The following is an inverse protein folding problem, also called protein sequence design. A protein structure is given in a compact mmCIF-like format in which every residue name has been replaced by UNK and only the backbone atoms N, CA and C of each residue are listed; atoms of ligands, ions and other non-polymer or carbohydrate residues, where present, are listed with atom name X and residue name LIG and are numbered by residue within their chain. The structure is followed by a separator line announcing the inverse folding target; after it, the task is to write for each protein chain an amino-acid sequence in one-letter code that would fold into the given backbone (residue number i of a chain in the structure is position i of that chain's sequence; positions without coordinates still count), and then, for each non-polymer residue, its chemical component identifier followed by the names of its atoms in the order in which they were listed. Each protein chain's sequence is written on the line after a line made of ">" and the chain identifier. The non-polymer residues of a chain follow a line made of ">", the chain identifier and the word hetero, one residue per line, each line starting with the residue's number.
data_IF_874569818432
#
_entry.id   IF_874569818432
#
_cell.length_a   1.000
_cell.length_b   1.000
_cell.length_c   1.000
_cell.angle_alpha   90.00
_cell.angle_beta   90.00
_cell.angle_gamma   90.00
#
_symmetry.space_group_name_H-M   'P 1'
#
loop_
_entity.id
_entity.type
_entity.pdbx_description
1 polymer ?
#
# COMPACT_ATOMS: atom_id res chain seq x y z
N UNK A 1 30.47 -19.39 -13.96
CA UNK A 1 29.39 -19.63 -14.43
C UNK A 1 27.93 -20.08 -13.42
N UNK A 2 28.61 -21.55 -12.83
CA UNK A 2 27.67 -22.57 -12.42
C UNK A 2 27.26 -22.22 -10.85
N UNK A 3 27.83 -21.43 -9.98
CA UNK A 3 27.29 -20.96 -9.00
C UNK A 3 26.52 -19.82 -9.01
N UNK A 4 25.99 -19.25 -10.15
CA UNK A 4 24.89 -17.78 -10.14
C UNK A 4 23.66 -18.93 -10.76
N UNK A 5 23.69 -19.85 -11.40
CA UNK A 5 22.37 -20.92 -11.69
C UNK A 5 21.58 -21.01 -10.14
N UNK A 6 22.37 -21.58 -9.31
CA UNK A 6 22.18 -22.35 -8.21
C UNK A 6 21.88 -21.59 -7.06
N UNK A 7 21.96 -20.77 -6.82
CA UNK A 7 21.44 -19.53 -6.45
C UNK A 7 19.87 -18.66 -6.88
N UNK A 8 19.74 -18.61 -8.20
CA UNK A 8 18.53 -18.41 -8.84
C UNK A 8 17.23 -19.57 -8.47
N UNK A 9 18.08 -20.78 -8.94
CA UNK A 9 17.25 -21.89 -8.24
C UNK A 9 16.54 -22.33 -7.20
N UNK A 10 17.54 -22.46 -6.01
CA UNK A 10 16.59 -22.59 -4.89
C UNK A 10 15.97 -21.33 -4.33
N UNK A 11 17.07 -20.05 -4.27
CA UNK A 11 16.06 -19.54 -4.09
C UNK A 11 14.83 -18.82 -4.26
N UNK A 12 14.24 -19.24 -5.31
CA UNK A 12 13.14 -19.49 -6.16
C UNK A 12 11.86 -20.58 -5.47
N UNK A 13 12.87 -21.92 -5.09
CA UNK A 13 12.21 -22.53 -4.70
C UNK A 13 11.60 -22.21 -3.39
N UNK A 14 12.65 -21.57 -2.24
CA UNK A 14 11.91 -20.96 -0.69
C UNK A 14 11.44 -19.74 -0.96
N UNK A 15 11.47 -18.92 -2.35
CA UNK A 15 10.21 -18.10 -2.25
C UNK A 15 9.27 -18.87 -2.43
N UNK A 16 9.05 -19.43 -3.40
CA UNK A 16 7.69 -20.17 -3.98
C UNK A 16 7.31 -21.03 -2.58
N UNK A 17 7.94 -21.95 -1.68
CA UNK A 17 7.59 -22.55 -0.09
C UNK A 17 6.80 -21.29 -0.20
N UNK A 18 7.43 -20.07 0.88
CA UNK A 18 7.09 -19.16 1.53
C UNK A 18 5.74 -18.59 0.65
N UNK A 19 5.86 -18.44 -0.10
CA UNK A 19 4.24 -18.16 -0.78
C UNK A 19 2.98 -18.82 -1.01
N UNK A 20 3.77 -20.76 -0.99
CA UNK A 20 2.67 -21.14 -0.35
C UNK A 20 1.65 -21.73 0.67
N UNK A 21 3.03 -21.54 1.52
CA UNK A 21 2.46 -21.28 3.09
C UNK A 21 1.76 -19.90 3.48
N UNK A 22 2.12 -18.94 2.51
CA UNK A 22 1.52 -17.63 2.97
C UNK A 22 -0.11 -17.58 1.84
N UNK A 23 0.21 -18.30 1.08
CA UNK A 23 -1.14 -18.55 0.59
C UNK A 23 -2.19 -19.74 0.50
N UNK A 24 -1.79 -20.14 1.57
CA UNK A 24 -2.70 -21.53 2.42
C UNK A 24 -3.33 -20.48 3.83
N UNK A 25 -3.09 -19.85 3.79
CA UNK A 25 -3.87 -18.81 4.99
C UNK A 25 -4.07 -17.26 4.49
N UNK A 26 -5.75 -17.50 3.96
CA UNK A 26 -6.01 -16.39 3.97
C UNK A 26 -5.91 -15.04 4.93
N UNK A 27 -5.43 -14.26 4.63
CA UNK A 27 -4.92 -13.00 5.31
C UNK A 27 -5.98 -12.89 6.55
N UNK A 28 -6.94 -12.98 5.75
CA UNK A 28 -8.45 -12.91 6.58
C UNK A 28 -8.76 -13.46 7.69
N UNK A 29 -8.59 -15.10 7.51
CA UNK A 29 -8.81 -15.97 8.50
C UNK A 29 -7.44 -15.86 9.59
N UNK A 30 -6.32 -15.03 9.20
CA UNK A 30 -5.01 -14.83 10.05
C UNK A 30 -5.29 -13.88 10.89
N UNK A 31 -6.25 -12.68 10.26
CA UNK A 31 -6.48 -11.63 11.14
C UNK A 31 -7.31 -11.91 11.98
N UNK A 32 -8.55 -12.68 11.93
CA UNK A 32 -9.44 -13.25 12.92
C UNK A 32 -8.51 -13.24 13.92
N UNK A 33 -7.86 -14.71 13.91
CA UNK A 33 -7.40 -15.45 14.69
C UNK A 33 -6.30 -14.27 15.94
N UNK A 34 -5.56 -13.50 15.42
CA UNK A 34 -4.94 -12.68 15.90
C UNK A 34 -5.88 -11.36 16.19
N UNK A 35 -7.22 -11.48 16.52
CA UNK A 35 -7.91 -10.69 16.92
C UNK A 35 -7.75 -9.51 16.10
N UNK A 36 -7.68 -8.72 15.04
CA UNK A 36 -7.44 -7.77 14.68
C UNK A 36 -8.07 -7.84 13.16
N UNK A 37 -9.36 -8.56 13.02
CA UNK A 37 -10.20 -8.89 12.17
C UNK A 37 -10.67 -7.43 11.01
N UNK A 38 -10.88 -6.30 11.78
CA UNK A 38 -10.88 -5.25 11.57
C UNK A 38 -12.61 -4.76 10.84
N UNK A 39 -13.13 -3.82 9.70
CA UNK A 39 -14.18 -4.01 9.23
C UNK A 39 -14.25 -4.70 8.09
N UNK A 40 -15.42 -5.93 7.96
CA UNK A 40 -15.93 -6.76 6.88
C UNK A 40 -16.04 -5.62 5.53
N UNK A 41 -15.75 -6.46 4.76
CA UNK A 41 -16.06 -5.45 3.44
C UNK A 41 -17.31 -5.47 3.05
N UNK A 42 -18.49 -6.96 3.50
CA UNK A 42 -19.87 -6.82 3.75
C UNK A 42 -19.96 -5.78 4.65
N UNK A 43 -19.92 -4.80 5.21
CA UNK A 43 -20.26 -4.00 6.29
C UNK A 43 -20.82 -2.55 5.01
N UNK A 44 -21.41 -1.69 6.01
CA UNK A 44 -21.79 -0.77 5.50
C UNK A 44 -20.40 0.31 5.10
N UNK A 45 -20.65 1.19 3.69
CA UNK A 45 -19.34 2.09 3.32
C UNK A 45 -19.12 3.00 4.16
N UNK A 46 -20.14 3.32 5.21
CA UNK A 46 -19.74 4.17 6.43
C UNK A 46 -18.85 3.44 7.47
N UNK A 47 -19.05 2.54 7.87
CA UNK A 47 -18.36 1.68 8.95
C UNK A 47 -16.40 1.58 8.16
N UNK A 48 -16.70 1.34 6.54
CA UNK A 48 -15.52 1.21 5.95
C UNK A 48 -15.10 2.53 5.90
N UNK A 49 -15.21 3.67 6.04
CA UNK A 49 -14.90 4.97 5.55
C UNK A 49 -14.47 5.38 7.13
N UNK A 50 -14.85 5.17 8.01
CA UNK A 50 -14.41 5.85 9.49
C UNK A 50 -13.68 4.90 9.56
N UNK A 51 -13.50 3.74 9.45
CA UNK A 51 -12.27 2.87 9.87
C UNK A 51 -10.82 3.32 9.26
N UNK A 52 -10.83 3.47 7.90
CA UNK A 52 -9.70 4.25 7.30
C UNK A 52 -9.40 5.55 8.13
N UNK A 53 -10.64 6.92 7.76
CA UNK A 53 -10.11 7.93 8.76
C UNK A 53 -9.75 7.32 10.13
N UNK A 54 -10.32 7.33 10.62
CA UNK A 54 -9.40 6.91 12.20
C UNK A 54 -8.16 6.23 12.53
N UNK A 55 -8.19 5.36 11.99
CA UNK A 55 -6.61 4.92 11.37
C UNK A 55 -5.72 5.23 10.73
N UNK A 56 -6.25 6.58 10.22
CA UNK A 56 -4.90 7.70 9.38
C UNK A 56 -4.54 8.83 10.47
N UNK A 57 -5.93 9.15 11.27
CA UNK A 57 -5.93 9.92 12.56
C UNK A 57 -4.57 9.29 13.67
N UNK A 58 -5.02 8.36 13.83
CA UNK A 58 -4.07 7.17 14.78
C UNK A 58 -2.84 7.46 14.20
N UNK A 59 -2.63 7.37 13.42
CA UNK A 59 -1.08 7.34 12.78
C UNK A 59 -0.69 8.29 12.89
N UNK A 60 -0.93 9.73 13.36
CA UNK A 60 -0.78 10.92 13.23
C UNK A 60 -0.43 11.13 14.09
N UNK A 61 -1.09 10.61 15.01
CA UNK A 61 -0.89 11.07 16.77
C UNK A 61 -0.05 9.90 16.93
N UNK A 62 0.22 8.95 16.60
CA UNK A 62 1.69 7.98 17.38
C UNK A 62 2.63 8.69 16.46
N UNK A 63 3.19 8.84 15.46
CA UNK A 63 4.16 9.97 14.72
C UNK A 63 4.73 11.21 15.72
N UNK A 64 3.38 12.58 16.09
CA UNK A 64 3.54 12.93 16.87
C UNK A 64 3.91 12.28 18.45
N UNK A 65 3.13 11.26 19.03
CA UNK A 65 3.44 11.30 20.43
C UNK A 65 5.10 10.57 20.52
N UNK A 66 5.07 9.89 19.21
CA UNK A 66 6.99 9.68 19.52
C UNK A 66 8.20 10.36 19.85
N UNK A 67 7.48 11.76 19.10
CA UNK A 67 8.27 12.48 18.63
C UNK A 67 8.59 13.70 20.02
N UNK A 68 7.44 13.52 21.03
CA UNK A 68 7.26 14.39 22.08
C UNK A 68 7.69 13.14 23.59
N UNK A 69 8.77 11.78 23.38
CA UNK A 69 8.81 10.58 24.21
C UNK A 69 10.24 11.12 24.29
N UNK A 70 11.31 11.58 23.52
CA UNK A 70 12.27 11.15 23.46
C UNK A 70 13.15 12.22 24.47
N UNK A 71 12.62 13.38 24.96
CA UNK A 71 12.72 14.94 26.14
C UNK A 71 12.42 14.20 27.70
N UNK A 72 12.55 13.15 27.58
CA UNK A 72 11.56 12.95 28.92
C UNK A 72 12.59 12.92 30.31
N UNK A 73 14.18 13.40 29.81
CA UNK A 73 15.53 13.97 30.67
C UNK A 73 15.46 15.28 31.22
N UNK A 74 14.87 15.84 30.58
CA UNK A 74 14.73 17.60 30.77
C UNK A 74 13.33 18.41 31.62
N UNK A 75 13.52 18.50 32.74
CA UNK A 75 12.64 18.88 33.21
C UNK A 75 11.60 20.01 33.17
N UNK A 76 11.11 20.29 32.12
CA UNK A 76 9.83 21.82 31.45
C UNK A 76 9.27 20.98 31.77
N UNK A 77 8.00 21.42 32.92
CA UNK A 77 6.93 20.91 33.32
C UNK A 77 6.07 21.16 31.98
N UNK A 78 6.22 22.29 31.12
CA UNK A 78 5.25 22.57 29.83
C UNK A 78 5.04 20.96 28.75
N UNK A 79 6.29 20.60 28.69
CA UNK A 79 6.48 19.32 27.61
C UNK A 79 5.83 18.33 28.12
N UNK A 80 5.61 17.86 29.60
CA UNK A 80 4.79 16.82 30.23
C UNK A 80 3.76 17.17 29.99
N UNK A 81 3.21 18.26 30.51
CA UNK A 81 1.93 18.38 30.55
C UNK A 81 1.23 18.12 28.55
N UNK A 82 1.96 18.65 27.92
CA UNK A 82 1.31 18.29 26.17
C UNK A 82 2.04 17.23 26.07
N UNK A 83 3.11 16.34 26.31
CA UNK A 83 2.77 14.83 26.21
C UNK A 83 1.82 14.15 26.74
N UNK A 84 1.31 14.44 28.51
CA UNK A 84 -0.10 13.85 28.56
C UNK A 84 -0.73 14.61 28.24
N UNK A 85 -1.16 15.51 27.67
CA UNK A 85 -2.55 15.55 26.29
C UNK A 85 -2.39 14.97 25.49
N UNK A 86 -1.11 15.16 24.93
CA UNK A 86 -1.11 13.71 23.55
C UNK A 86 -1.82 12.70 23.97
N UNK A 87 -1.53 11.72 24.75
CA UNK A 87 -1.38 10.97 25.41
C UNK A 87 -2.98 10.36 25.67
N UNK A 88 -3.58 11.25 26.42
CA UNK A 88 -5.22 11.69 26.53
C UNK A 88 -5.85 11.47 25.33
N UNK A 89 -5.60 12.40 24.40
CA UNK A 89 -5.60 12.13 22.90
C UNK A 89 -6.07 11.35 22.00
N UNK A 90 -4.61 10.33 22.31
CA UNK A 90 -4.61 9.47 21.45
C UNK A 90 -5.34 8.10 22.02
N UNK A 91 -5.68 8.01 23.09
CA UNK A 91 -6.48 6.90 23.93
C UNK A 91 -7.99 7.26 23.69
N UNK A 92 -8.65 8.47 23.91
CA UNK A 92 -9.70 9.07 23.51
C UNK A 92 -10.20 8.53 22.05
N UNK A 93 -9.44 8.90 21.34
CA UNK A 93 -9.33 8.29 19.29
C UNK A 93 -9.66 6.77 19.27
N UNK A 94 -8.60 5.93 20.17
CA UNK A 94 -8.71 4.53 19.87
C UNK A 94 -9.96 4.19 20.46
N UNK A 95 -10.67 4.81 21.44
CA UNK A 95 -11.81 4.51 22.73
C UNK A 95 -13.13 4.83 21.13
N UNK A 96 -13.28 6.61 20.60
CA UNK A 96 -14.04 6.46 19.83
C UNK A 96 -13.97 5.89 18.47
N UNK A 97 -13.12 5.52 18.10
CA UNK A 97 -13.25 4.59 17.09
C UNK A 97 -13.15 3.33 17.22
N UNK A 98 -13.43 2.31 18.40
CA UNK A 98 -13.91 1.57 18.61
C UNK A 98 -15.61 1.02 18.83
N UNK A 99 -16.02 2.31 19.59
CA UNK A 99 -17.23 2.49 19.88
C UNK A 99 -18.05 2.76 18.33
N UNK A 100 -17.70 3.81 17.78
CA UNK A 100 -17.67 4.42 16.71
C UNK A 100 -18.35 3.24 15.42
N UNK A 101 -17.03 2.34 15.41
CA UNK A 101 -16.98 0.73 14.73
C UNK A 101 -17.75 -0.28 15.07
N UNK A 102 -18.22 -0.27 16.48
CA UNK A 102 -18.78 -1.10 17.31
C UNK A 102 -20.72 -0.75 16.76
N UNK A 103 -20.91 0.06 16.65
CA UNK A 103 -22.36 0.85 16.65
C UNK A 103 -22.54 0.83 15.16
N UNK A 104 -22.13 1.39 14.13
CA UNK A 104 -22.05 0.94 12.73
C UNK A 104 -21.91 -0.53 12.13
N UNK A 105 -21.70 -1.70 13.02
CA UNK A 105 -21.46 -2.71 12.52
C UNK A 105 -22.50 -3.80 13.16
N UNK A 106 -22.92 -4.38 11.91
CA UNK A 106 -24.44 -4.67 11.89
C UNK A 106 -23.95 -5.97 13.16
N UNK A 107 -23.08 -7.34 13.09
CA UNK A 107 -22.76 -7.79 14.24
C UNK A 107 -21.96 -7.87 15.06
N UNK A 108 -22.26 -7.07 16.17
CA UNK A 108 -21.68 -6.54 16.89
C UNK A 108 -20.92 -7.94 18.12
N UNK A 109 -21.52 -8.93 18.22
CA UNK A 109 -20.79 -9.76 19.03
C UNK A 109 -19.40 -10.62 18.22
N UNK A 110 -19.88 -10.95 16.58
CA UNK A 110 -18.58 -11.16 15.45
C UNK A 110 -17.65 -10.13 15.72
N UNK A 111 -18.04 -8.79 16.18
CA UNK A 111 -16.92 -7.64 15.80
C UNK A 111 -15.89 -7.92 16.84
N UNK A 112 -16.59 -7.27 18.31
CA UNK A 112 -15.70 -7.60 19.20
C UNK A 112 -14.87 -8.95 19.54
N UNK A 113 -15.30 -10.21 19.08
CA UNK A 113 -13.99 -11.70 19.55
C UNK A 113 -13.36 -11.37 18.60
N UNK A 114 -13.69 -11.00 17.00
CA UNK A 114 -13.08 -10.70 15.92
C UNK A 114 -12.13 -9.61 16.00
N UNK A 115 -12.09 -8.91 16.78
CA UNK A 115 -11.25 -7.14 17.30
C UNK A 115 -11.00 -7.05 18.70
N UNK A 116 -10.47 -8.70 18.99
CA UNK A 116 -10.35 -8.60 20.76
C UNK A 116 -8.71 -7.96 21.35
N UNK A 117 -7.98 -8.18 20.25
CA UNK A 117 -6.41 -7.24 20.44
C UNK A 117 -7.17 -5.63 20.58
N UNK A 118 -7.58 -5.25 19.73
CA UNK A 118 -7.90 -3.35 19.96
C UNK A 118 -9.08 -3.69 20.96
N UNK A 119 -9.45 -4.08 21.69
CA UNK A 119 -10.23 -4.08 22.89
C UNK A 119 -9.22 -3.74 24.74
N UNK A 120 -8.59 -5.43 24.07
CA UNK A 120 -6.97 -5.31 24.88
C UNK A 120 -5.86 -4.05 25.00
N UNK A 121 -5.74 -3.64 24.13
CA UNK A 121 -5.14 -2.43 23.64
C UNK A 121 -5.56 -0.98 24.78
N UNK A 122 -7.19 -0.83 24.52
CA UNK A 122 -7.72 0.46 25.19
C UNK A 122 -7.08 -0.11 26.67
N UNK A 123 -8.05 -1.28 26.95
CA UNK A 123 -8.05 -1.61 28.38
C UNK A 123 -6.61 -1.73 29.20
N UNK A 124 -5.50 -2.10 28.79
CA UNK A 124 -4.39 -1.72 28.71
C UNK A 124 -3.51 -0.43 29.17
N UNK A 125 -3.84 0.58 28.33
CA UNK A 125 -3.54 1.92 28.03
C UNK A 125 -4.37 2.43 29.04
N UNK A 126 -5.90 2.03 29.61
CA UNK A 126 -6.09 3.06 30.51
C UNK A 126 -5.84 2.50 32.16
N UNK A 127 -5.31 1.27 32.36
CA UNK A 127 -4.99 0.80 33.29
C UNK A 127 -3.64 1.23 33.83
N UNK A 128 -2.49 1.05 32.48
CA UNK A 128 -1.05 1.82 32.73
C UNK A 128 -1.28 3.50 33.47
N UNK A 129 -2.19 4.24 32.76
CA UNK A 129 -2.61 5.44 33.35
C UNK A 129 -2.92 5.46 34.41
N UNK A 130 -3.73 5.22 34.99
CA UNK A 130 -4.53 4.91 36.58
C UNK A 130 -3.14 4.31 37.63
N UNK A 131 -2.50 3.46 37.05
CA UNK A 131 -1.43 2.77 38.08
C UNK A 131 0.06 3.69 38.48
N UNK A 132 0.21 4.98 37.56
CA UNK A 132 1.18 5.61 37.79
C UNK A 132 2.29 5.35 38.67
N UNK A 133 3.14 4.10 38.29
CA UNK A 133 3.70 3.94 39.15
C UNK A 133 5.35 3.73 38.87
N UNK A 134 5.72 4.69 39.94
CA UNK A 134 6.74 5.51 39.41
C UNK A 134 8.30 4.26 39.70
N UNK A 135 8.36 2.96 40.05
CA UNK A 135 9.28 2.47 40.58
C UNK A 135 9.55 0.83 39.64
N UNK A 136 8.68 0.65 38.68
CA UNK A 136 8.78 -0.78 37.84
C UNK A 136 8.97 -0.16 36.48
N UNK A 137 10.02 0.82 35.88
CA UNK A 137 9.96 1.81 34.59
C UNK A 137 10.81 0.67 33.21
N UNK A 138 11.42 -0.41 33.73
CA UNK A 138 11.58 -0.80 32.34
C UNK A 138 10.76 -2.01 31.48
N UNK A 139 10.04 -2.92 32.29
CA UNK A 139 9.07 -3.67 31.24
C UNK A 139 7.83 -2.75 30.92
N UNK A 140 7.30 -1.62 31.46
CA UNK A 140 6.24 -1.18 31.16
C UNK A 140 6.80 -0.30 29.50
N UNK A 141 7.99 -0.05 29.30
CA UNK A 141 8.19 0.57 28.40
C UNK A 141 8.70 -0.82 27.30
N UNK A 142 8.81 -1.87 27.45
CA UNK A 142 8.58 -2.62 26.53
C UNK A 142 7.27 -3.37 26.48
N UNK A 143 6.46 -3.03 26.92
CA UNK A 143 5.21 -3.33 27.20
C UNK A 143 4.56 -2.34 25.75
N UNK A 144 5.31 -0.74 25.45
CA UNK A 144 4.96 0.55 25.19
C UNK A 144 5.08 -0.08 23.80
N UNK A 145 6.44 -0.51 23.09
CA UNK A 145 7.36 -0.63 22.33
C UNK A 145 6.53 -2.03 21.56
N UNK A 146 6.45 -3.05 22.49
CA UNK A 146 5.31 -4.42 21.94
C UNK A 146 3.60 -3.82 21.25
N UNK A 147 3.21 -2.50 22.46
CA UNK A 147 2.40 -1.91 21.77
C UNK A 147 2.22 -0.95 20.31
N UNK A 148 3.21 -0.62 20.26
CA UNK A 148 3.35 0.22 19.23
C UNK A 148 3.58 -0.74 17.98
N UNK A 149 4.41 -2.04 17.84
CA UNK A 149 4.23 -3.04 17.24
C UNK A 149 2.88 -3.97 16.80
N UNK A 150 2.18 -3.93 18.04
CA UNK A 150 0.72 -4.43 17.62
C UNK A 150 -0.43 -3.79 17.12
N UNK A 151 0.08 -1.86 17.21
CA UNK A 151 -0.92 -0.72 16.33
C UNK A 151 -0.69 -0.70 14.78
N UNK A 152 0.88 -1.04 15.00
CA UNK A 152 1.70 -0.90 13.57
C UNK A 152 0.72 -2.06 12.62
N UNK A 153 0.42 -3.02 13.26
CA UNK A 153 -0.10 -4.35 12.23
C UNK A 153 -1.37 -4.07 11.87
N UNK A 154 -2.44 -3.72 12.32
CA UNK A 154 -3.41 -2.89 11.79
C UNK A 154 -3.30 -1.62 10.63
N UNK A 155 -2.05 -0.95 10.89
CA UNK A 155 -1.56 -0.05 9.58
C UNK A 155 -1.14 -0.48 8.39
N UNK A 156 -0.37 -1.38 8.85
CA UNK A 156 -0.02 -2.04 7.79
C UNK A 156 -1.23 -2.95 6.91
N UNK A 157 -2.45 -3.14 7.79
CA UNK A 157 -3.25 -3.49 6.30
C UNK A 157 -4.03 -2.41 5.97
N UNK A 158 -4.08 -0.78 6.12
CA UNK A 158 -3.81 0.34 5.15
C UNK A 158 -3.40 0.45 4.41
N UNK A 159 -1.83 0.46 4.78
CA UNK A 159 -0.96 0.16 3.67
C UNK A 159 -0.98 -1.15 2.50
N UNK A 160 -1.49 -2.64 2.93
CA UNK A 160 -1.89 -3.67 2.28
C UNK A 160 -3.05 -3.08 1.24
N UNK A 161 -3.99 -2.43 1.74
CA UNK A 161 -5.49 -2.23 1.24
C UNK A 161 -5.18 -1.00 0.05
N UNK A 162 -4.64 -0.01 0.90
CA UNK A 162 -3.87 1.19 0.23
C UNK A 162 -3.03 0.64 -1.61
N UNK A 163 -1.92 -0.19 -1.43
CA UNK A 163 -1.05 -0.45 -1.74
C UNK A 163 -1.93 -1.57 -3.40
N UNK A 164 -3.61 -1.81 -2.81
CA UNK A 164 -3.95 -2.46 -3.89
C UNK A 164 -5.07 -1.57 -4.44
N UNK A 165 -5.11 0.13 -3.67
CA UNK A 165 -6.09 1.08 -4.40
C UNK A 165 -5.11 2.13 -5.42
N UNK A 166 -4.54 1.32 -6.85
CA UNK A 166 -4.54 2.22 -7.98
C UNK A 166 -3.76 3.65 -8.47
N UNK A 167 -3.24 3.93 -7.29
CA UNK A 167 -2.57 5.24 -7.21
C UNK A 167 -0.74 5.36 -6.88
N UNK A 168 -0.07 5.56 -7.43
CA UNK A 168 0.91 5.78 -7.35
C UNK A 168 1.69 6.60 -6.34
N UNK A 169 0.79 8.15 -6.40
CA UNK A 169 1.15 8.63 -5.02
C UNK A 169 1.26 7.81 -3.42
N UNK A 170 0.04 7.01 -3.68
CA UNK A 170 0.15 6.14 -2.65
C UNK A 170 1.16 5.56 -2.07
N UNK A 171 1.74 5.29 -2.94
CA UNK A 171 3.27 4.17 -2.42
C UNK A 171 4.16 5.52 -1.56
N UNK A 172 4.44 6.33 -2.46
CA UNK A 172 5.13 7.27 -1.85
C UNK A 172 4.87 7.65 -0.43
N UNK A 173 3.55 7.71 -0.40
CA UNK A 173 2.82 8.71 1.01
C UNK A 173 2.83 7.62 2.30
N UNK A 174 3.09 6.55 2.38
CA UNK A 174 2.98 4.95 2.84
C UNK A 174 4.39 5.16 2.99
N UNK A 175 5.63 5.18 2.07
CA UNK A 175 7.06 5.36 2.11
C UNK A 175 7.28 6.11 3.17
N UNK A 176 6.90 7.20 2.67
CA UNK A 176 7.07 8.35 3.60
C UNK A 176 6.78 8.56 5.00
N UNK A 177 5.82 7.88 5.35
CA UNK A 177 5.00 7.62 7.03
C UNK A 177 5.77 6.30 7.66
N UNK A 178 5.55 4.98 7.19
CA UNK A 178 6.89 4.11 7.21
C UNK A 178 8.80 4.53 7.73
N UNK A 179 9.17 5.52 6.73
CA UNK A 179 10.66 6.22 7.27
C UNK A 179 10.36 6.87 8.22
N UNK A 180 9.45 7.54 8.79
CA UNK A 180 9.14 8.65 9.84
C UNK A 180 9.03 7.64 11.17
N UNK A 181 8.18 6.36 10.59
CA UNK A 181 7.73 5.75 11.72
C UNK A 181 8.87 4.66 12.36
N UNK A 182 9.53 4.03 11.49
CA UNK A 182 10.71 3.48 11.73
C UNK A 182 11.84 3.95 12.61
N UNK A 183 12.19 5.39 11.83
CA UNK A 183 13.22 6.20 12.34
C UNK A 183 12.96 6.67 13.57
N UNK A 184 11.94 6.94 14.13
CA UNK A 184 11.30 7.14 15.83
C UNK A 184 11.67 6.11 16.54
N UNK A 185 11.00 4.94 16.03
CA UNK A 185 10.95 3.96 16.76
C UNK A 185 12.49 3.34 17.04
N UNK A 186 13.61 3.52 15.80
CA UNK A 186 15.36 3.42 16.44
C UNK A 186 15.78 4.34 17.16
N UNK A 187 15.50 5.51 17.28
CA UNK A 187 15.66 6.96 18.25
C UNK A 187 15.21 5.83 19.55
N UNK A 188 14.36 5.34 19.52
CA UNK A 188 13.85 5.35 21.31
C UNK A 188 14.58 4.20 21.41
N UNK A 189 15.18 3.38 20.45
CA UNK A 189 15.05 2.18 21.40
C UNK A 189 17.05 1.95 21.21
N UNK A 190 17.87 2.45 20.05
CA UNK A 190 19.14 2.70 19.92
C UNK A 190 20.04 3.40 20.40
N UNK A 191 20.16 3.92 21.51
CA UNK A 191 21.58 4.87 21.85
C UNK A 191 22.65 5.77 20.88
N UNK A 192 22.52 4.71 19.88
CA UNK A 192 23.74 5.48 18.99
C UNK A 192 23.08 6.42 18.07
N UNK A 193 21.32 6.53 18.31
CA UNK A 193 20.99 7.69 17.77
C UNK A 193 20.85 8.44 18.25
N UNK A 194 20.93 9.81 18.44
CA UNK A 194 21.14 10.56 19.48
C UNK A 194 20.07 11.39 19.47
N UNK A 195 19.49 11.81 18.20
CA UNK A 195 17.97 12.66 17.75
C UNK A 195 16.90 11.77 17.50
N UNK A 196 15.86 12.12 17.23
CA UNK A 196 14.79 11.54 16.25
C UNK A 196 14.84 12.05 15.08
N UNK A 197 15.76 13.24 14.57
CA UNK A 197 15.87 13.04 13.31
C UNK A 197 16.91 12.63 12.67
N UNK A 198 18.24 12.66 13.44
CA UNK A 198 19.28 11.55 13.20
C UNK A 198 18.09 10.01 12.81
N UNK A 199 17.40 9.22 13.51
CA UNK A 199 16.56 8.32 12.81
C UNK A 199 15.76 8.29 11.95
N UNK A 200 15.45 9.38 11.69
CA UNK A 200 14.39 9.79 10.55
C UNK A 200 15.35 9.84 8.98
N UNK A 201 16.88 10.13 9.04
CA UNK A 201 17.56 10.58 8.26
C UNK A 201 18.07 8.61 8.09
N UNK A 202 18.47 8.16 9.18
CA UNK A 202 18.64 6.86 8.79
C UNK A 202 17.72 5.71 8.14
N UNK A 203 16.33 6.30 8.54
CA UNK A 203 15.79 5.91 8.18
C UNK A 203 15.47 5.80 6.39
N UNK A 204 15.53 6.75 6.17
CA UNK A 204 15.44 7.85 4.98
C UNK A 204 16.34 6.91 3.92
N UNK A 205 17.63 7.13 4.50
CA UNK A 205 19.13 6.28 3.88
C UNK A 205 18.96 4.93 3.71
N UNK A 206 17.73 4.11 4.64
CA UNK A 206 17.97 2.86 4.58
C UNK A 206 16.87 2.51 3.76
N UNK A 207 15.31 3.66 2.70
CA UNK A 207 14.46 2.94 2.13
C UNK A 207 14.82 3.30 0.99
N UNK A 208 15.82 4.14 1.08
CA UNK A 208 16.25 5.22 -0.44
C UNK A 208 17.71 4.29 -1.10
N UNK A 209 17.69 3.05 -0.24
CA UNK A 209 19.11 2.05 -0.30
C UNK A 209 20.47 2.61 -0.82
N UNK A 210 20.43 4.38 0.06
CA UNK A 210 21.96 5.06 -0.04
C UNK A 210 22.74 4.63 0.53
N UNK A 211 22.50 4.42 1.95
CA UNK A 211 23.11 4.22 3.18
C UNK A 211 24.26 4.37 3.17
N UNK A 212 24.96 5.72 3.26
CA UNK A 212 26.15 6.70 3.95
C UNK A 212 26.90 6.08 5.29
N UNK A 213 25.75 5.41 5.74
CA UNK A 213 26.36 4.90 6.85
C UNK A 213 27.14 5.86 7.82
N UNK A 214 26.60 6.93 8.15
CA UNK A 214 27.22 7.91 8.96
C UNK A 214 26.39 7.79 10.64
N UNK A 215 25.07 7.00 10.09
CA UNK A 215 24.08 6.79 11.62
C UNK A 215 23.86 5.56 11.31
N UNK A 216 23.92 4.64 12.20
CA UNK A 216 23.90 3.17 12.38
C UNK A 216 23.21 2.94 13.78
N UNK A 217 22.07 1.76 13.34
CA UNK A 217 22.00 1.32 15.09
C UNK A 217 22.83 -0.04 15.30
N UNK A 218 23.69 0.38 16.58
CA UNK A 218 24.19 -0.72 17.46
C UNK A 218 23.76 -1.65 17.94
N UNK A 219 22.72 -1.64 18.45
CA UNK A 219 22.36 -2.61 19.27
C UNK A 219 21.59 -4.06 18.44
N UNK A 220 20.95 -4.80 18.98
CA UNK A 220 21.23 -5.79 18.58
C UNK A 220 19.37 -5.88 18.17
N UNK A 221 18.89 -4.69 19.07
CA UNK A 221 17.25 -4.68 19.15
C UNK A 221 17.02 -3.51 17.76
N UNK A 222 18.14 -2.52 17.55
CA UNK A 222 18.21 -1.81 16.46
C UNK A 222 18.13 -1.82 15.21
N UNK A 223 19.09 -2.87 15.31
CA UNK A 223 19.46 -3.85 13.93
C UNK A 223 18.75 -4.75 13.61
N UNK A 224 17.95 -5.62 14.44
CA UNK A 224 16.23 -6.43 14.12
C UNK A 224 15.64 -5.51 13.30
N UNK A 225 15.15 -4.34 13.88
CA UNK A 225 14.32 -3.16 13.74
C UNK A 225 14.92 -2.92 11.67
N UNK A 226 16.04 -2.51 11.81
CA UNK A 226 16.58 -2.57 10.67
C UNK A 226 16.52 -3.19 9.66
N UNK A 227 16.68 -4.73 9.73
CA UNK A 227 16.42 -5.99 9.20
C UNK A 227 15.33 -5.73 8.68
N UNK A 228 13.74 -5.54 9.58
CA UNK A 228 12.76 -5.57 9.13
C UNK A 228 12.21 -4.39 8.02
N UNK A 229 12.96 -3.34 8.50
CA UNK A 229 13.01 -2.07 7.42
C UNK A 229 13.47 -2.27 5.97
N UNK A 230 14.18 -2.71 5.62
CA UNK A 230 15.34 -3.51 4.79
C UNK A 230 14.16 -4.01 3.66
N UNK A 231 13.63 -5.02 4.67
CA UNK A 231 12.66 -6.36 3.94
C UNK A 231 11.62 -5.14 3.32
N UNK A 232 10.55 -4.40 4.15
CA UNK A 232 10.04 -3.73 4.06
C UNK A 232 9.94 -2.71 2.69
N UNK A 233 10.86 -1.89 2.73
CA UNK A 233 11.44 -1.01 1.33
C UNK A 233 11.63 -1.68 0.34
N UNK A 234 12.31 -3.43 0.26
CA UNK A 234 12.67 -3.65 -1.02
C UNK A 234 11.12 -4.37 -1.45
N UNK A 235 9.93 -4.14 -0.62
CA UNK A 235 8.47 -4.87 -0.91
C UNK A 235 8.13 -3.86 -1.81
N UNK A 236 8.21 -2.76 -1.03
CA UNK A 236 7.70 -1.34 -1.34
C UNK A 236 8.37 -1.10 -2.86
N UNK A 237 9.54 -1.48 -2.99
CA UNK A 237 10.29 -1.13 -4.63
C UNK A 237 9.38 -1.89 -5.74
N UNK A 238 9.71 -3.03 -5.44
CA UNK A 238 8.55 -4.21 -6.18
C UNK A 238 7.40 -3.98 -6.39
N UNK A 239 6.72 -3.34 -5.52
CA UNK A 239 5.33 -2.67 -5.45
C UNK A 239 5.26 -2.02 -6.56
N UNK A 240 6.35 -0.75 -6.71
CA UNK A 240 6.41 0.40 -7.88
C UNK A 240 6.86 -0.54 -9.07
N UNK A 241 7.69 -1.04 -9.03
CA UNK A 241 8.10 -1.85 -10.19
C UNK A 241 6.73 -1.99 -10.86
N UNK A 242 6.22 -3.30 -10.39
CA UNK A 242 4.98 -4.15 -10.53
C UNK A 242 4.40 -3.21 -11.06
N UNK A 243 3.57 -1.95 -10.82
CA UNK A 243 2.53 -1.00 -11.01
C UNK A 243 3.17 -0.16 -12.17
N UNK A 244 4.66 0.00 -12.43
CA UNK A 244 4.85 0.74 -13.74
C UNK A 244 4.95 0.01 -14.65
N UNK A 245 5.38 -1.42 -14.82
CA UNK A 245 4.94 -2.27 -15.68
C UNK A 245 3.36 -2.95 -16.16
N UNK A 246 2.31 -2.64 -15.08
CA UNK A 246 1.37 -2.48 -15.71
C UNK A 246 0.70 -1.64 -16.11
N UNK A 247 0.92 -0.69 -15.87
CA UNK A 247 0.74 0.88 -16.81
C UNK A 247 1.27 0.94 -18.16
N UNK A 248 2.72 0.71 -18.28
CA UNK A 248 3.49 0.61 -19.35
C UNK A 248 2.34 -0.88 -20.33
N UNK A 249 2.35 -1.95 -19.71
CA UNK A 249 1.53 -2.97 -20.10
C UNK A 249 0.31 -2.67 -20.94
N UNK A 250 -0.72 -1.78 -19.79
CA UNK A 250 -2.01 -1.30 -20.06
C UNK A 250 -1.91 -0.12 -21.54
N UNK A 251 -1.18 0.57 -21.57
CA UNK A 251 -0.55 1.88 -22.74
C UNK A 251 -0.69 0.90 -24.01
N UNK A 252 0.70 -0.24 -24.03
CA UNK A 252 0.76 -0.92 -25.04
C UNK A 252 -0.34 -2.13 -25.59
N UNK A 253 -1.23 -2.06 -24.76
CA UNK A 253 -2.67 -2.96 -25.13
C UNK A 253 -3.36 -1.99 -25.94
N UNK A 254 -3.54 -1.02 -25.59
CA UNK A 254 -4.49 -0.04 -25.62
C UNK A 254 -3.84 0.65 -27.30
N UNK A 255 -2.82 0.84 -27.35
CA UNK A 255 -1.85 1.48 -28.54
C UNK A 255 -2.16 -0.09 -29.69
N UNK A 256 -2.28 -1.10 -29.51
CA UNK A 256 -2.24 -2.40 -29.64
C UNK A 256 -4.01 -2.76 -30.81
N UNK A 257 -4.45 -2.20 -30.03
CA UNK A 257 -6.08 -2.17 -30.46
C UNK A 257 -6.31 -1.19 -31.01
N UNK A 258 -5.78 0.60 -30.80
CA UNK A 258 -6.25 1.56 -31.66
C UNK A 258 -5.65 0.79 -32.93
N UNK A 259 -4.60 0.40 -32.78
CA UNK A 259 -3.44 -0.23 -34.34
C UNK A 259 -4.59 -1.11 -35.11
N UNK A 260 -5.28 -2.24 -34.34
CA UNK A 260 -6.46 -2.83 -35.05
C UNK A 260 -7.22 -2.53 -35.76
N UNK A 261 -8.08 -1.13 -34.69
CA UNK A 261 -9.22 -1.17 -35.23
C UNK A 261 -8.57 0.08 -36.48
N UNK A 262 -8.18 0.57 -36.42
CA UNK A 262 -7.71 1.28 -37.45
C UNK A 262 -7.12 0.69 -38.82
N UNK A 263 -6.05 -0.15 -39.06
CA UNK A 263 -6.00 -1.63 -39.80
C UNK A 263 -7.53 -2.10 -40.33
N UNK A 264 -8.30 -2.47 -39.11
CA UNK A 264 -10.04 -3.29 -39.99
C UNK A 264 -10.61 -1.93 -40.47
N UNK A 265 -10.31 -0.42 -40.08
CA UNK A 265 -11.21 0.17 -40.92
C UNK A 265 -10.54 0.58 -42.19
N UNK A 266 -9.09 0.97 -42.53
CA UNK A 266 -8.81 1.06 -43.73
C UNK A 266 -9.03 -0.28 -44.67
N UNK A 267 -8.94 -1.27 -44.20
CA UNK A 267 -9.19 -2.73 -44.97
C UNK A 267 -10.41 -2.49 -45.20
N UNK A 268 -11.30 -1.77 -44.95
CA UNK A 268 -12.89 -2.04 -45.50
C UNK A 268 -13.18 -0.73 -46.15
N UNK A 269 -12.36 0.60 -46.21
CA UNK A 269 -12.70 1.40 -46.66
C UNK A 269 -11.54 0.98 -48.35
N UNK A 270 -10.88 0.45 -48.49
CA UNK A 270 -10.80 -0.39 -49.58
C UNK A 270 -11.30 -1.15 -50.42
N UNK A 271 -12.41 -2.05 -49.67
CA UNK A 271 -12.93 -2.82 -50.46
C UNK A 271 -14.23 -1.91 -51.20
N UNK A 272 -14.66 -0.94 -49.83
CA UNK A 272 -15.63 -0.28 -50.74
C UNK A 272 -15.35 0.54 -51.46
N UNK A 273 -14.04 1.33 -52.20
CA UNK A 273 -13.53 1.76 -52.93
C UNK A 273 -13.43 1.15 -54.12
N UNK A 274 -12.62 -0.02 -54.26
CA UNK A 274 -12.74 -1.20 -55.23
C UNK A 274 -13.87 -1.88 -55.71
N UNK A 275 -15.14 -2.19 -54.79
CA UNK A 275 -16.50 -2.34 -55.19
C UNK A 275 -17.21 -1.12 -56.01
N UNK A 276 -16.65 -0.01 -55.56
CA UNK A 276 -17.50 1.44 -56.20
C UNK A 276 -16.31 1.68 -57.50
N UNK A 277 -15.29 1.28 -57.60
CA UNK A 277 -14.19 1.56 -58.99
C UNK A 277 -14.55 0.35 -59.65
N UNK A 278 -15.64 -0.88 -59.55
CA UNK A 278 -16.27 -2.23 -60.50
C UNK A 278 -17.45 -1.39 -60.61
N UNK A 279 -18.09 -1.27 -59.85
CA UNK A 279 -19.38 -0.66 -60.68
C UNK A 279 -19.48 0.59 -61.68
N UNK A 280 -18.56 1.34 -61.16
CA UNK A 280 -18.36 2.54 -62.68
C UNK A 280 -17.60 1.99 -63.70
N UNK A 281 -16.93 1.11 -63.74
CA UNK A 281 -16.53 -0.05 -65.01
C UNK A 281 -17.52 -0.35 -65.32
N UNK A 282 -18.78 -1.22 -64.69
CA UNK A 282 -20.10 -2.02 -65.07
C UNK A 282 -20.91 -0.57 -66.02
N UNK A 283 -21.02 0.34 -65.51
CA UNK A 283 -21.78 1.18 -65.77
C UNK A 283 -21.28 1.72 -67.08
N UNK A 284 -19.45 1.83 -67.20
CA UNK A 284 -19.18 2.66 -68.57
C UNK A 284 -19.11 1.76 -69.43
N UNK A 285 -19.09 0.25 -69.10
CA UNK A 285 -19.30 -0.68 -70.16
C UNK A 285 -20.80 -0.58 -70.93
N UNK A 286 -22.07 -0.54 -70.07
CA UNK A 286 -23.32 -0.24 -70.78
C UNK A 286 -23.04 0.95 -71.20
N UNK A 287 -23.17 1.97 -71.33
CA UNK A 287 -22.34 3.08 -71.37
C UNK A 287 -21.93 2.91 -72.82
N UNK A 288 -20.88 2.72 -72.99
CA UNK A 288 -20.34 1.87 -74.80
C UNK A 288 -21.41 1.07 -74.95
N UNK A 289 -21.63 0.25 -74.67
CA UNK A 289 -23.04 -0.92 -76.03
C UNK A 289 -23.89 -0.28 -75.93
N UNK A 290 -24.57 1.17 -75.29
CA UNK A 290 -25.88 1.73 -75.83
C UNK A 290 -25.50 2.36 -76.88
N UNK A 291 -24.05 3.47 -76.94
CA UNK A 291 -23.42 4.05 -77.97
C UNK A 291 -23.80 3.28 -79.03
N UNK A 292 -22.86 2.22 -78.92
CA UNK A 292 -22.47 1.56 -80.20
C UNK A 292 -24.07 0.94 -80.76
N UNK A 293 -24.86 0.46 -80.12
CA UNK A 293 -25.93 0.30 -80.39
C UNK A 293 -26.80 1.61 -81.18
N UNK A 294 -26.45 2.93 -80.85
CA UNK A 294 -27.16 3.59 -81.37
C UNK A 294 -26.44 4.28 -82.93
N UNK A 295 -25.34 4.09 -82.76
CA UNK A 295 -24.43 4.25 -83.75
C UNK A 295 -24.49 2.83 -85.17
N UNK A 296 -25.16 3.08 -85.72
CA UNK A 296 -25.21 1.78 -87.21
C UNK A 296 -23.92 2.33 -87.49
N UNK A 297 -23.08 1.26 -87.67
CA UNK A 297 -21.96 1.25 -88.34
C UNK A 297 -22.20 0.97 -90.06
N UNK A 298 -22.09 2.66 -90.28
CA UNK A 298 -21.64 2.89 -91.66
C UNK A 298 -21.20 2.09 -92.26
N UNK A 299 -21.45 1.11 -92.82
CA UNK A 299 -20.89 0.43 -93.90
C UNK A 299 -20.25 1.29 -94.96
N UNK A 300 -19.53 2.56 -94.77
CA UNK A 300 -18.57 2.81 -96.39
C UNK A 300 -18.04 1.66 -97.14
N UNK A 301 -18.20 1.92 -98.37
CA UNK A 301 -17.81 0.62 -99.27
C UNK A 301 -15.80 0.71 -98.74
#
# INVERSE_FOLDING_TARGET
>A
MVFCGLWVSTGCAIVRGLIFILQGISMTQWNVKWGLAGVQVSESSLAQALEKFFSFLILICIIVGLFFVDDTTVNFSAKQQVANIIKGIFQALIFVEYVSLLVCVRDRWYFVRSNWMMLLVIVLLFFIDIYHASILLVPVKIIRIFMIFIVMMPSMRVVTRYYFFNNMAAIFFVSCIITVLFGLIVSLIDPAIHTPLDGIWWAAQTVTTVGYGDVVPETILGRLIGICLMVIAIAMFVSITSRLSAFLTHEVKKQRVVGKTMYKSEKEHEKQVVAHMEFLKEEIKMLHEKVDALTPKDKSP
#
